data_IF_476872188232
#
_entry.id   IF_476872188232
#
_cell.length_a   1.000
_cell.length_b   1.000
_cell.length_c   1.000
_cell.angle_alpha   90.00
_cell.angle_beta   90.00
_cell.angle_gamma   90.00
#
_symmetry.space_group_name_H-M   'P 1'
#
loop_
_entity.id
_entity.type
_entity.pdbx_description
1 polymer ?
#
# COMPACT_ATOMS: atom_id res chain seq x y z
N UNK A 1 55.27 -46.18 -27.13
CA UNK A 1 53.90 -45.83 -27.43
C UNK A 1 52.63 -46.83 -27.03
N UNK A 2 51.98 -45.86 -25.91
CA UNK A 2 50.51 -46.99 -25.83
C UNK A 2 49.73 -45.81 -25.06
N UNK A 3 48.79 -45.11 -25.41
CA UNK A 3 47.56 -44.19 -25.34
C UNK A 3 46.53 -44.56 -24.52
N UNK A 4 46.47 -43.80 -23.11
CA UNK A 4 45.14 -43.43 -22.40
C UNK A 4 44.59 -42.37 -22.37
N UNK A 5 43.67 -42.39 -23.19
CA UNK A 5 42.61 -41.00 -23.52
C UNK A 5 41.40 -40.56 -21.96
N UNK A 6 41.57 -39.60 -21.39
CA UNK A 6 40.85 -38.84 -20.30
C UNK A 6 40.18 -37.92 -20.86
N UNK A 7 38.83 -38.61 -20.99
CA UNK A 7 37.58 -37.73 -21.15
C UNK A 7 37.40 -36.79 -19.88
N UNK A 8 37.72 -35.84 -20.12
CA UNK A 8 37.13 -34.49 -19.24
C UNK A 8 35.32 -34.04 -19.92
N UNK A 9 34.61 -34.68 -19.16
CA UNK A 9 33.03 -34.17 -19.71
C UNK A 9 32.94 -32.74 -18.68
N UNK A 10 33.10 -31.89 -19.89
CA UNK A 10 32.95 -30.46 -18.60
C UNK A 10 31.33 -30.40 -18.86
N UNK A 11 30.32 -30.59 -17.40
CA UNK A 11 28.90 -30.24 -17.20
C UNK A 11 29.07 -28.84 -17.19
N UNK A 12 28.57 -28.05 -18.27
CA UNK A 12 27.85 -26.87 -18.13
C UNK A 12 26.58 -26.73 -17.58
N UNK A 13 26.01 -26.70 -16.14
CA UNK A 13 25.54 -26.13 -15.81
C UNK A 13 24.66 -24.86 -16.53
N UNK A 14 23.22 -25.23 -16.61
CA UNK A 14 22.54 -24.09 -17.03
C UNK A 14 21.94 -22.81 -16.26
N UNK A 15 22.49 -21.91 -15.61
CA UNK A 15 22.26 -20.72 -14.84
C UNK A 15 20.84 -20.55 -15.53
N UNK A 16 19.83 -21.13 -14.72
CA UNK A 16 18.43 -20.49 -14.93
C UNK A 16 17.83 -18.91 -14.36
N UNK A 17 18.45 -18.06 -15.22
CA UNK A 17 18.06 -16.27 -14.61
C UNK A 17 16.76 -16.51 -14.76
N UNK A 18 16.12 -16.69 -13.23
CA UNK A 18 14.60 -16.53 -13.21
C UNK A 18 14.38 -15.15 -13.52
N UNK A 19 14.17 -14.50 -14.77
CA UNK A 19 13.96 -13.08 -14.92
C UNK A 19 12.62 -13.13 -13.80
N UNK A 20 12.92 -12.28 -12.61
CA UNK A 20 11.56 -12.14 -11.93
C UNK A 20 10.74 -10.55 -12.89
N UNK A 21 9.83 -11.20 -12.88
CA UNK A 21 9.20 -9.84 -13.47
C UNK A 21 8.83 -8.75 -13.06
N UNK A 22 9.88 -7.54 -12.75
CA UNK A 22 10.04 -6.66 -12.29
C UNK A 22 8.88 -5.84 -12.86
N UNK A 23 7.73 -5.79 -12.01
CA UNK A 23 6.57 -4.60 -12.57
C UNK A 23 7.03 -3.59 -12.62
N UNK A 24 6.90 -2.99 -13.84
CA UNK A 24 6.99 -1.66 -13.37
C UNK A 24 6.61 -0.73 -12.62
N UNK A 25 7.61 -0.09 -11.62
CA UNK A 25 7.22 0.47 -10.84
C UNK A 25 5.77 1.44 -11.06
N UNK A 26 5.16 1.22 -10.13
CA UNK A 26 3.33 1.92 -10.47
C UNK A 26 3.22 3.60 -10.42
N UNK A 27 2.76 3.79 -11.73
CA UNK A 27 3.51 5.25 -11.20
C UNK A 27 1.93 6.21 -10.23
N UNK A 28 2.84 6.36 -9.46
CA UNK A 28 1.44 7.04 -8.69
C UNK A 28 1.61 8.58 -8.33
N UNK A 29 2.10 9.28 -9.38
CA UNK A 29 2.11 10.80 -9.06
C UNK A 29 1.22 11.21 -10.43
N UNK A 30 0.49 10.13 -10.66
CA UNK A 30 -0.63 9.94 -11.64
C UNK A 30 -2.16 9.55 -10.60
N UNK A 31 -1.84 9.25 -9.54
CA UNK A 31 -3.28 9.26 -8.87
C UNK A 31 -3.72 10.21 -8.19
N UNK A 32 -5.40 10.47 -8.40
CA UNK A 32 -6.10 11.14 -7.92
C UNK A 32 -5.79 12.00 -6.26
N UNK A 33 -5.47 13.05 -6.73
CA UNK A 33 -5.42 14.23 -5.51
C UNK A 33 -6.53 13.40 -4.43
N UNK A 34 -6.03 13.24 -3.38
CA UNK A 34 -6.69 12.57 -2.11
C UNK A 34 -7.85 13.68 -1.76
N UNK A 35 -8.84 13.08 -1.98
CA UNK A 35 -10.18 14.23 -1.70
C UNK A 35 -10.21 13.69 0.02
N UNK A 36 -10.77 14.78 1.38
CA UNK A 36 -10.93 14.57 2.15
C UNK A 36 -12.07 14.05 2.44
N UNK A 37 -13.24 13.87 1.66
CA UNK A 37 -14.18 12.87 1.80
C UNK A 37 -14.43 11.93 0.18
N UNK A 38 -14.72 10.90 0.61
CA UNK A 38 -14.99 9.39 -0.27
C UNK A 38 -15.96 8.84 0.17
N UNK A 39 -16.27 8.15 -1.17
CA UNK A 39 -17.47 6.65 -0.37
C UNK A 39 -16.48 5.56 -0.06
N UNK A 40 -16.85 4.97 1.17
CA UNK A 40 -16.32 3.93 1.56
C UNK A 40 -15.78 2.92 0.84
N UNK A 41 -14.57 1.98 0.58
CA UNK A 41 -14.50 0.79 0.01
C UNK A 41 -14.96 -0.36 0.46
N UNK A 42 -15.51 -0.48 1.77
CA UNK A 42 -16.36 -1.53 2.21
C UNK A 42 -18.12 -1.50 1.89
N UNK A 43 -18.13 -0.81 0.99
CA UNK A 43 -19.81 -0.53 0.35
C UNK A 43 -20.77 0.21 1.55
N UNK A 44 -21.81 -0.22 1.49
CA UNK A 44 -23.26 0.20 2.56
C UNK A 44 -23.46 1.98 1.99
N UNK A 45 -22.98 2.34 1.13
CA UNK A 45 -23.24 3.84 1.19
C UNK A 45 -22.51 4.53 2.06
N UNK A 46 -21.65 4.32 2.78
CA UNK A 46 -20.81 4.78 4.04
C UNK A 46 -20.05 5.75 3.18
N UNK A 47 -19.99 7.33 3.99
CA UNK A 47 -19.08 8.07 3.23
C UNK A 47 -17.86 8.40 4.36
N UNK A 48 -16.72 8.26 4.05
CA UNK A 48 -15.24 8.49 4.86
C UNK A 48 -15.67 10.13 4.78
N UNK A 49 -15.24 10.72 5.84
CA UNK A 49 -14.57 12.16 5.74
C UNK A 49 -13.61 12.27 6.96
N UNK A 50 -12.81 13.49 6.47
CA UNK A 50 -11.79 14.18 7.18
C UNK A 50 -10.38 13.48 7.12
N UNK A 51 -10.50 12.83 5.74
CA UNK A 51 -9.13 11.71 5.53
C UNK A 51 -8.06 12.59 5.44
N UNK A 52 -7.13 12.77 6.16
CA UNK A 52 -5.86 13.11 6.15
C UNK A 52 -4.47 12.86 6.65
N UNK A 53 -3.69 11.57 5.89
CA UNK A 53 -3.18 10.72 6.34
C UNK A 53 -1.29 11.78 6.69
N UNK A 54 -1.08 11.47 8.20
CA UNK A 54 0.12 12.58 8.54
C UNK A 54 1.14 10.99 8.56
N UNK A 55 2.20 11.74 8.48
CA UNK A 55 3.56 10.66 9.12
C UNK A 55 3.53 11.02 10.23
N UNK A 56 3.89 10.35 11.32
CA UNK A 56 4.60 10.25 12.79
C UNK A 56 5.25 9.04 12.94
N UNK A 57 6.22 9.72 13.66
CA UNK A 57 6.73 8.09 14.54
C UNK A 57 6.68 7.10 13.38
N UNK A 58 7.19 7.22 12.33
CA UNK A 58 7.66 6.05 11.14
C UNK A 58 6.27 5.11 11.08
N UNK A 59 5.39 5.97 11.54
CA UNK A 59 3.82 5.06 10.83
C UNK A 59 2.90 6.54 10.37
N UNK A 60 2.14 6.17 9.09
CA UNK A 60 0.96 6.89 8.28
C UNK A 60 -0.17 6.67 8.95
N UNK A 61 -0.53 8.00 9.96
CA UNK A 61 -1.97 7.81 10.48
C UNK A 61 -3.03 8.99 10.02
N UNK A 62 -4.15 8.32 10.33
CA UNK A 62 -5.31 9.76 10.23
C UNK A 62 -6.12 9.39 11.04
N UNK A 63 -7.19 10.35 11.36
CA UNK A 63 -8.74 9.92 12.00
C UNK A 63 -9.54 10.18 10.91
N UNK A 64 -10.48 9.67 10.92
CA UNK A 64 -11.24 9.68 10.30
C UNK A 64 -13.11 9.43 10.71
N UNK A 65 -13.72 10.18 10.23
CA UNK A 65 -15.20 9.52 10.35
C UNK A 65 -15.89 8.73 9.44
N UNK A 66 -16.81 8.17 9.93
CA UNK A 66 -17.59 7.23 8.87
C UNK A 66 -18.73 7.25 9.05
N UNK A 67 -19.53 8.23 7.99
CA UNK A 67 -21.05 8.49 7.98
C UNK A 67 -22.12 7.07 6.93
N UNK A 68 -22.97 6.78 8.06
CA UNK A 68 -24.08 5.91 7.20
C UNK A 68 -25.19 6.72 6.51
N UNK A 69 -25.75 5.83 5.59
CA UNK A 69 -27.12 6.30 5.13
C UNK A 69 -28.18 7.25 6.17
N UNK A 70 -27.86 6.74 7.23
CA UNK A 70 -29.10 6.82 8.29
C UNK A 70 -28.88 8.22 8.93
N UNK A 71 -27.36 8.88 8.54
CA UNK A 71 -27.22 10.03 9.35
C UNK A 71 -26.31 9.69 10.13
N UNK A 72 -25.75 8.71 11.24
CA UNK A 72 -24.83 7.94 12.08
C UNK A 72 -23.62 8.46 11.38
N UNK A 73 -22.64 8.84 12.63
CA UNK A 73 -21.19 9.66 12.32
C UNK A 73 -20.13 8.54 13.34
N UNK A 74 -19.19 7.41 12.59
CA UNK A 74 -18.52 6.64 13.76
C UNK A 74 -17.09 7.39 13.44
N UNK A 75 -16.66 7.07 14.81
CA UNK A 75 -14.80 8.26 14.70
C UNK A 75 -13.85 7.29 14.53
N UNK A 76 -13.36 7.07 13.75
CA UNK A 76 -12.00 6.24 13.54
C UNK A 76 -10.77 6.64 13.41
N UNK A 77 -9.55 5.92 13.83
CA UNK A 77 -8.22 6.31 13.77
C UNK A 77 -8.04 4.80 12.73
N UNK A 78 -6.46 4.97 11.15
CA UNK A 78 -6.33 4.14 10.76
C UNK A 78 -4.71 4.14 10.91
N UNK A 79 -4.19 3.47 11.15
CA UNK A 79 -2.25 3.35 10.79
C UNK A 79 -2.18 2.35 9.39
N UNK A 80 -1.18 2.65 9.09
CA UNK A 80 -0.60 2.08 7.98
C UNK A 80 0.76 2.03 7.92
N UNK A 81 1.24 0.69 7.52
CA UNK A 81 2.88 1.20 7.23
C UNK A 81 3.20 1.71 5.94
N UNK A 82 4.20 1.85 6.23
CA UNK A 82 5.09 2.81 5.19
C UNK A 82 6.01 1.79 4.38
N UNK A 83 5.99 2.41 2.95
CA UNK A 83 7.38 1.46 2.12
C UNK A 83 7.73 2.80 1.59
N UNK A 84 8.87 3.04 1.52
CA UNK A 84 9.75 4.24 0.40
C UNK A 84 9.71 3.29 -0.29
N UNK A 85 9.34 4.54 -1.43
CA UNK A 85 9.12 4.30 -3.21
C UNK A 85 9.89 5.31 -3.70
N UNK A 86 10.65 5.23 -4.88
CA UNK A 86 10.83 6.05 -5.80
C UNK A 86 10.40 7.64 -5.78
N UNK A 87 11.04 8.65 -5.07
CA UNK A 87 10.49 10.10 -4.33
C UNK A 87 9.41 9.91 -3.69
N UNK A 88 8.98 9.42 -2.69
CA UNK A 88 7.98 9.06 -2.10
C UNK A 88 7.32 8.13 -0.80
N UNK A 89 6.54 8.25 -0.02
CA UNK A 89 6.59 7.27 0.98
C UNK A 89 5.03 6.99 0.72
N UNK A 90 4.59 5.38 0.51
CA UNK A 90 3.39 4.76 0.15
C UNK A 90 2.87 4.10 1.38
N UNK A 91 1.78 4.80 2.16
CA UNK A 91 0.79 4.67 3.43
C UNK A 91 0.15 3.06 2.46
N UNK A 92 0.49 1.87 2.87
CA UNK A 92 -0.73 0.94 2.64
C UNK A 92 -0.87 -0.29 3.69
N UNK A 93 -2.00 -1.15 3.47
CA UNK A 93 -2.11 -2.39 4.85
C UNK A 93 -2.36 -1.63 5.51
N UNK A 94 -3.93 -0.64 6.03
CA UNK A 94 -4.25 0.25 6.73
C UNK A 94 -5.12 -0.58 7.29
N UNK A 95 -4.87 -0.63 8.76
CA UNK A 95 -5.52 -0.76 9.88
C UNK A 95 -6.23 -0.26 10.57
N UNK A 96 -7.74 0.15 11.03
CA UNK A 96 -8.31 0.89 11.43
C UNK A 96 -9.20 0.58 12.72
N UNK A 97 -9.76 0.83 13.46
CA UNK A 97 -10.23 0.65 14.73
C UNK A 97 -11.26 2.20 14.63
N UNK A 98 -12.32 1.34 15.37
CA UNK A 98 -13.18 2.41 15.85
C UNK A 98 -12.61 3.38 17.41
N UNK A 99 -13.03 4.81 17.57
CA UNK A 99 -12.00 5.48 18.73
C UNK A 99 -13.10 4.66 20.05
N UNK A 100 -14.20 4.34 19.90
CA UNK A 100 -14.74 3.82 20.79
C UNK A 100 -14.73 2.50 21.22
N UNK A 101 -13.87 1.94 20.44
CA UNK A 101 -13.75 0.52 21.06
C UNK A 101 -14.31 -0.54 19.93
N UNK A 102 -16.05 -0.19 19.63
CA UNK A 102 -16.63 -0.82 18.79
C UNK A 102 -16.32 -1.83 17.71
N UNK A 103 -15.50 -1.53 16.95
CA UNK A 103 -15.07 -2.29 16.12
C UNK A 103 -13.28 -1.88 15.37
N UNK A 104 -13.08 -2.70 14.27
CA UNK A 104 -11.48 -2.75 14.02
C UNK A 104 -11.92 -3.13 12.92
N UNK A 105 -11.09 -3.07 12.05
CA UNK A 105 -10.60 -3.59 10.60
C UNK A 105 -9.22 -3.25 9.77
N UNK A 106 -9.77 -3.63 8.35
CA UNK A 106 -8.56 -3.21 7.66
C UNK A 106 -9.11 -2.40 6.15
N UNK A 107 -8.20 -1.68 5.38
CA UNK A 107 -8.55 -0.99 4.28
C UNK A 107 -7.16 -1.57 3.44
N UNK A 108 -7.94 -1.85 2.06
CA UNK A 108 -6.76 -1.82 0.58
C UNK A 108 -6.48 -0.39 0.32
N UNK A 109 -7.43 0.50 0.71
CA UNK A 109 -7.17 1.81 0.49
C UNK A 109 -5.73 2.34 0.54
N UNK A 110 -4.99 3.01 -0.12
CA UNK A 110 -3.74 3.57 -0.58
C UNK A 110 -3.22 4.57 -0.32
N UNK A 111 -2.33 5.55 0.32
CA UNK A 111 -2.12 6.69 0.09
C UNK A 111 -0.41 7.16 -0.11
N UNK A 112 -0.19 7.72 -1.59
CA UNK A 112 1.20 7.78 -1.85
C UNK A 112 1.35 9.41 -1.10
N UNK A 113 2.16 9.82 -0.27
CA UNK A 113 2.72 11.07 -0.15
C UNK A 113 4.07 11.47 -0.49
N UNK A 114 4.06 12.44 -1.45
CA UNK A 114 5.39 13.05 -1.83
C UNK A 114 5.61 14.80 -1.53
N UNK A 115 6.38 15.61 -1.39
CA UNK A 115 6.77 16.81 -0.93
C UNK A 115 5.46 17.40 -0.76
N UNK A 116 4.49 17.09 0.18
CA UNK A 116 3.25 17.65 1.17
C UNK A 116 2.31 17.33 0.07
N UNK A 117 2.52 16.45 -0.72
CA UNK A 117 1.00 16.01 -1.85
C UNK A 117 0.74 15.07 -1.52
N UNK A 118 -0.49 14.43 -1.28
CA UNK A 118 -1.03 13.22 -0.64
C UNK A 118 -2.04 12.68 -1.99
N UNK A 119 -2.02 11.73 -2.61
CA UNK A 119 -2.40 11.24 -3.72
C UNK A 119 -3.08 9.78 -3.27
N UNK A 120 -4.89 9.40 -3.49
CA UNK A 120 -5.41 8.37 -3.13
C UNK A 120 -5.40 7.07 -4.22
N UNK A 121 -5.13 6.03 -3.87
CA UNK A 121 -5.01 5.30 -4.77
C UNK A 121 -6.59 4.71 -5.73
N UNK A 122 -6.89 4.77 -6.88
CA UNK A 122 -8.11 4.81 -7.52
C UNK A 122 -8.86 3.53 -7.48
#
# INVERSE_FOLDING_TARGET
MRNFALFALAAVAPLAVTAALAQAPENYDSWPLLQSEFPSTGGGGIIIKGYDPVIVNGKCVTDFSAHTPDGKAYYNVVEFEIVDVAGGRLCTNGKWRAKDGSANGTTPFRVFIKDGVRRGSP
#
